data_IF_844097882261
#
_entry.id   IF_844097882261
#
_cell.length_a   1.000
_cell.length_b   1.000
_cell.length_c   1.000
_cell.angle_alpha   90.00
_cell.angle_beta   90.00
_cell.angle_gamma   90.00
#
_symmetry.space_group_name_H-M   'P 1'
#
loop_
_entity.id
_entity.type
_entity.pdbx_description
1 polymer ?
#
# COMPACT_ATOMS: atom_id res chain seq x y z
N UNK A 1 19.49 -18.77 14.34
CA UNK A 1 20.43 -18.02 14.42
C UNK A 1 19.85 -17.30 13.31
N UNK A 2 20.61 -15.76 14.09
CA UNK A 2 20.63 -14.96 13.18
C UNK A 2 21.55 -14.61 12.11
N UNK A 3 20.97 -14.02 11.26
CA UNK A 3 21.56 -13.66 9.49
C UNK A 3 22.62 -11.94 10.26
N UNK A 4 23.87 -11.97 9.61
CA UNK A 4 24.38 -10.37 9.89
C UNK A 4 23.68 -9.50 8.77
N UNK A 5 23.78 -8.39 9.42
CA UNK A 5 22.74 -7.28 8.80
C UNK A 5 23.00 -7.38 6.99
N UNK A 6 24.48 -7.49 6.63
CA UNK A 6 24.88 -7.36 5.42
C UNK A 6 24.13 -9.03 4.43
N UNK A 7 24.07 -10.17 5.03
CA UNK A 7 23.47 -11.00 4.70
C UNK A 7 21.92 -10.38 4.35
N UNK A 8 21.33 -9.79 5.37
CA UNK A 8 19.68 -9.32 5.04
C UNK A 8 19.69 -8.76 3.88
N UNK A 9 20.37 -8.12 3.85
CA UNK A 9 20.50 -7.08 2.19
C UNK A 9 20.21 -7.43 1.58
N UNK A 10 21.27 -8.52 1.32
CA UNK A 10 21.84 -9.71 -0.16
C UNK A 10 20.93 -10.34 -0.09
N UNK A 11 19.71 -10.98 0.50
CA UNK A 11 18.83 -11.50 0.41
C UNK A 11 17.35 -10.24 0.09
N UNK A 12 17.34 -9.41 0.80
CA UNK A 12 16.04 -8.76 0.22
C UNK A 12 16.78 -7.49 -1.14
N UNK A 13 17.90 -7.60 -1.39
CA UNK A 13 18.11 -7.54 -2.84
C UNK A 13 17.61 -8.03 -3.67
N UNK A 14 18.04 -9.72 -3.33
CA UNK A 14 18.31 -10.74 -4.26
C UNK A 14 16.65 -11.12 -4.63
N UNK A 15 15.73 -11.35 -3.61
CA UNK A 15 13.48 -10.89 -3.26
C UNK A 15 13.64 -9.83 -4.35
N UNK A 16 14.04 -8.73 -4.56
CA UNK A 16 13.59 -7.54 -5.64
C UNK A 16 13.76 -7.83 -6.78
N UNK A 17 15.07 -8.26 -7.03
CA UNK A 17 15.25 -8.68 -8.18
C UNK A 17 14.69 -9.90 -9.15
N UNK A 18 14.67 -10.80 -7.91
CA UNK A 18 13.50 -12.34 -8.73
C UNK A 18 12.00 -12.36 -8.54
N UNK A 19 11.53 -10.58 -8.32
CA UNK A 19 9.86 -10.79 -8.74
C UNK A 19 9.83 -9.93 -9.31
N UNK A 20 9.16 -10.19 -10.38
CA UNK A 20 8.88 -9.32 -11.70
C UNK A 20 7.76 -8.81 -11.71
N UNK A 21 7.18 -7.55 -12.05
CA UNK A 21 6.01 -6.93 -12.04
C UNK A 21 5.71 -6.66 -13.71
N UNK A 22 4.25 -6.70 -13.40
CA UNK A 22 3.57 -6.26 -15.08
C UNK A 22 3.74 -4.47 -15.09
N UNK A 23 3.45 -3.83 -16.48
CA UNK A 23 2.48 -2.69 -16.39
C UNK A 23 1.39 -2.77 -15.57
N UNK A 24 0.53 -3.99 -15.96
CA UNK A 24 -0.96 -3.93 -15.05
C UNK A 24 -0.96 -3.38 -13.57
N UNK A 25 0.15 -4.30 -13.04
CA UNK A 25 0.13 -4.14 -11.51
C UNK A 25 1.13 -2.77 -11.35
N UNK A 26 1.63 -2.70 -11.73
CA UNK A 26 2.47 -0.94 -11.48
C UNK A 26 1.28 0.15 -11.97
N UNK A 27 0.50 -0.01 -12.85
CA UNK A 27 -0.72 0.69 -13.25
C UNK A 27 -1.74 0.70 -11.83
N UNK A 28 -2.20 -0.68 -11.75
CA UNK A 28 -2.75 -1.01 -10.64
C UNK A 28 -2.46 -0.18 -9.00
N UNK A 29 -0.70 -0.43 -9.10
CA UNK A 29 -0.67 0.25 -7.45
C UNK A 29 -0.53 1.56 -7.56
N UNK A 30 -0.17 2.48 -8.84
CA UNK A 30 -0.02 3.87 -8.94
C UNK A 30 -1.43 4.14 -8.81
N UNK A 31 -2.90 3.61 -9.57
CA UNK A 31 -4.29 3.90 -8.91
C UNK A 31 -4.60 3.57 -7.48
N UNK A 32 -3.61 2.98 -7.24
CA UNK A 32 -4.22 2.38 -5.59
C UNK A 32 -3.74 3.95 -4.75
N UNK A 33 -2.63 4.71 -5.60
CA UNK A 33 -1.77 5.59 -4.59
C UNK A 33 -2.23 6.80 -4.44
N UNK A 34 -2.88 6.78 -6.31
CA UNK A 34 -4.09 8.37 -6.60
C UNK A 34 -4.98 7.95 -5.61
N UNK A 35 -6.11 7.24 -5.55
CA UNK A 35 -7.15 6.68 -4.86
C UNK A 35 -7.05 6.98 -3.48
N UNK A 36 -5.54 6.84 -2.60
CA UNK A 36 -4.54 7.43 -1.26
C UNK A 36 -4.68 8.59 -1.21
N UNK A 37 -4.82 9.72 -2.26
CA UNK A 37 -4.92 10.94 -2.33
C UNK A 37 -5.82 11.60 -2.56
N UNK A 38 -7.15 11.21 -3.29
CA UNK A 38 -8.17 11.54 -3.59
C UNK A 38 -9.14 10.28 -4.28
N UNK A 39 -9.67 10.25 -3.09
CA UNK A 39 -10.07 8.59 -2.86
C UNK A 39 -11.92 9.09 -3.28
N UNK A 40 -12.51 10.61 -3.68
CA UNK A 40 -13.66 10.71 -4.47
C UNK A 40 -13.74 10.70 -5.82
N UNK A 41 -12.48 10.59 -6.29
CA UNK A 41 -12.40 10.65 -7.36
C UNK A 41 -12.10 9.20 -7.95
N UNK A 42 -12.32 7.88 -7.48
CA UNK A 42 -12.16 7.07 -8.01
C UNK A 42 -13.78 6.49 -7.20
N UNK A 43 -14.58 6.69 -6.96
CA UNK A 43 -15.78 6.74 -6.09
C UNK A 43 -15.51 6.39 -5.25
N UNK A 44 -14.95 5.90 -4.55
CA UNK A 44 -14.58 5.76 -3.14
C UNK A 44 -15.38 6.76 -1.65
N UNK A 45 -15.99 6.37 -0.97
CA UNK A 45 -17.25 7.12 -0.25
C UNK A 45 -17.83 6.13 0.99
N UNK A 46 -17.40 6.90 2.00
CA UNK A 46 -17.26 6.27 3.39
C UNK A 46 -18.39 7.14 4.18
N UNK A 47 -19.72 6.50 4.67
CA UNK A 47 -20.71 6.31 5.24
C UNK A 47 -20.48 7.52 6.23
N UNK A 48 -21.50 8.93 6.35
CA UNK A 48 -21.19 9.71 7.48
C UNK A 48 -19.53 10.48 7.13
N UNK A 49 -18.58 10.46 6.42
CA UNK A 49 -18.20 11.24 6.17
C UNK A 49 -17.97 11.93 4.83
N UNK A 50 -17.42 13.24 5.43
CA UNK A 50 -17.29 14.26 3.77
C UNK A 50 -16.12 14.16 3.45
N UNK A 51 -16.00 13.08 2.29
CA UNK A 51 -14.87 12.51 2.01
C UNK A 51 -13.94 14.45 1.26
N UNK A 52 -14.49 15.16 0.57
CA UNK A 52 -13.69 16.29 0.25
C UNK A 52 -12.54 16.66 1.44
N UNK A 53 -13.10 16.77 2.75
CA UNK A 53 -12.46 16.92 4.04
C UNK A 53 -11.78 15.77 4.80
N UNK A 54 -11.78 14.49 4.32
CA UNK A 54 -11.33 13.27 4.79
C UNK A 54 -9.47 13.42 4.40
N UNK A 55 -9.19 13.87 3.58
CA UNK A 55 -7.41 13.02 3.31
C UNK A 55 -6.94 14.98 3.56
N UNK A 56 -5.88 15.35 4.31
CA UNK A 56 -4.77 16.09 4.23
C UNK A 56 -3.67 15.68 2.72
N UNK A 57 -3.26 14.66 2.87
CA UNK A 57 -2.04 13.99 2.21
C UNK A 57 -2.19 12.25 2.37
N UNK A 58 -2.20 12.19 0.83
CA UNK A 58 -2.24 10.46 0.55
C UNK A 58 -0.75 10.12 1.16
N UNK A 59 -0.62 8.99 0.55
CA UNK A 59 0.82 8.11 0.49
C UNK A 59 1.85 8.90 -0.35
N UNK A 60 3.10 8.94 0.53
CA UNK A 60 3.91 9.53 -0.45
C UNK A 60 4.74 8.46 -1.88
N UNK A 61 5.68 9.15 -2.64
CA UNK A 61 6.50 8.18 -3.68
C UNK A 61 6.83 7.24 -2.68
N UNK A 62 7.56 7.31 -1.02
CA UNK A 62 7.81 5.95 -0.35
C UNK A 62 7.26 5.02 0.08
N UNK A 63 5.87 5.83 0.22
CA UNK A 63 4.70 4.71 0.46
C UNK A 63 4.51 3.53 -0.78
N UNK A 64 4.90 4.09 -1.95
CA UNK A 64 4.50 3.12 -3.15
C UNK A 64 5.85 2.49 -3.08
N UNK A 65 6.86 2.76 -2.72
CA UNK A 65 7.75 2.12 -2.97
C UNK A 65 8.01 0.83 -2.58
N UNK A 66 7.23 1.45 -0.75
CA UNK A 66 7.16 0.20 0.45
C UNK A 66 6.14 -1.09 -0.51
N UNK A 67 4.77 -0.05 -0.59
CA UNK A 67 4.68 -1.07 -1.10
C UNK A 67 4.44 -2.43 -2.08
N UNK A 68 5.43 -1.54 -3.20
CA UNK A 68 6.29 -2.92 -4.39
C UNK A 68 6.86 -3.28 -3.32
N UNK A 69 7.81 -3.10 -2.34
CA UNK A 69 8.73 -4.09 -1.96
C UNK A 69 8.09 -5.14 -0.68
N UNK A 70 7.27 -4.90 -0.40
CA UNK A 70 6.24 -5.63 0.79
C UNK A 70 5.54 -6.55 -0.25
N UNK A 71 5.10 -6.35 -1.64
CA UNK A 71 4.43 -7.40 -2.30
C UNK A 71 5.04 -8.08 -2.63
N UNK A 72 6.58 -7.59 -3.31
CA UNK A 72 7.58 -8.83 -3.72
C UNK A 72 7.82 -9.66 -2.73
N UNK A 73 8.12 -9.35 -1.47
CA UNK A 73 8.08 -10.37 -0.78
C UNK A 73 7.54 -11.43 -0.33
N UNK A 74 5.79 -10.98 -0.52
CA UNK A 74 4.87 -12.00 -0.36
C UNK A 74 4.85 -12.98 -1.48
N UNK A 75 5.29 -12.57 -2.57
CA UNK A 75 5.51 -13.33 -3.64
C UNK A 75 6.19 -14.47 -3.71
N UNK A 76 7.44 -13.92 -3.40
CA UNK A 76 8.40 -14.72 -3.06
C UNK A 76 8.27 -15.71 -2.07
N UNK A 77 7.59 -15.30 -0.78
CA UNK A 77 7.61 -16.76 0.24
C UNK A 77 6.19 -17.52 -0.31
N UNK A 78 5.57 -17.21 -1.38
CA UNK A 78 4.62 -18.04 -2.27
C UNK A 78 5.38 -18.51 -3.58
N UNK A 79 6.37 -18.36 -3.66
CA UNK A 79 7.19 -19.58 -4.66
C UNK A 79 7.16 -19.13 -5.77
N UNK A 80 6.53 -17.43 -6.28
CA UNK A 80 6.65 -17.06 -7.17
C UNK A 80 7.57 -16.01 -7.67
N UNK A 81 7.86 -15.91 -9.28
CA UNK A 81 8.51 -14.89 -9.69
C UNK A 81 7.92 -13.34 -10.44
N UNK A 82 6.71 -13.57 -10.01
CA UNK A 82 6.02 -12.58 -10.79
C UNK A 82 4.73 -12.18 -9.03
N UNK A 83 4.61 -10.69 -9.22
CA UNK A 83 3.52 -9.97 -8.75
C UNK A 83 2.22 -10.34 -9.17
N UNK A 84 1.01 -10.76 -8.25
CA UNK A 84 -0.56 -10.52 -8.33
C UNK A 84 -0.99 -10.02 -7.54
N UNK A 85 -1.92 -9.23 -8.09
CA UNK A 85 -2.78 -8.16 -7.31
C UNK A 85 -3.37 -8.78 -5.63
N UNK A 86 -2.97 -10.31 -5.53
CA UNK A 86 -3.61 -10.42 -4.30
C UNK A 86 -2.59 -9.89 -3.37
N UNK A 87 -0.90 -10.27 -4.15
CA UNK A 87 0.57 -9.48 -3.18
C UNK A 87 -0.13 -8.23 -2.63
N UNK A 88 0.06 -7.63 -3.38
CA UNK A 88 -0.35 -6.11 -3.32
C UNK A 88 -1.51 -5.93 -2.31
N UNK A 89 -2.82 -6.59 -2.57
CA UNK A 89 -3.74 -6.34 -1.14
C UNK A 89 -2.71 -6.66 0.11
N UNK A 90 -2.59 -7.85 -0.06
CA UNK A 90 -2.38 -8.52 1.48
C UNK A 90 -1.68 -7.69 1.94
N UNK A 91 -0.31 -6.72 1.27
CA UNK A 91 0.26 -5.38 2.20
C UNK A 91 -0.10 -4.16 2.48
N UNK A 92 -1.74 -3.80 1.59
CA UNK A 92 -1.83 -2.82 1.54
C UNK A 92 -2.34 -2.33 2.83
N UNK A 93 -3.21 -2.53 3.42
CA UNK A 93 -3.75 -2.39 4.84
C UNK A 93 -2.12 -1.73 5.84
N UNK A 94 -1.37 -2.66 5.84
CA UNK A 94 0.03 -2.41 6.76
C UNK A 94 0.77 -1.07 6.27
N UNK A 95 0.70 -0.91 5.17
CA UNK A 95 1.31 -0.27 4.32
C UNK A 95 0.70 1.52 4.03
N UNK A 96 -0.48 0.93 3.11
CA UNK A 96 -0.97 2.58 3.20
C UNK A 96 -1.98 3.22 4.88
N UNK A 97 -2.53 2.27 5.15
CA UNK A 97 -2.85 2.60 6.54
C UNK A 97 -2.32 3.46 7.69
N UNK A 98 -0.96 3.52 7.52
CA UNK A 98 0.15 4.37 8.62
C UNK A 98 1.01 5.57 7.75
N UNK A 99 0.16 5.52 5.89
CA UNK A 99 0.45 6.71 5.56
C UNK A 99 -0.26 7.70 5.12
N UNK A 100 -1.36 7.64 5.38
CA UNK A 100 -2.63 8.63 5.01
C UNK A 100 -2.50 9.43 6.25
N UNK A 101 -2.61 11.02 5.55
CA UNK A 101 -2.82 11.68 6.61
C UNK A 101 -4.53 12.16 6.50
N UNK A 102 -5.04 11.83 7.96
CA UNK A 102 -6.56 12.79 7.94
C UNK A 102 -6.72 14.18 7.98
N UNK A 103 -7.11 15.15 7.99
CA UNK A 103 -7.47 16.10 8.35
C UNK A 103 -7.62 15.97 9.96
N UNK A 104 -7.93 17.20 10.48
CA UNK A 104 -7.50 17.36 12.09
C UNK A 104 -9.45 16.48 12.19
N UNK A 105 -10.42 16.94 11.97
CA UNK A 105 -11.66 16.44 12.56
C UNK A 105 -11.24 15.13 12.29
N UNK A 106 -10.94 14.51 11.52
CA UNK A 106 -10.90 12.72 11.10
C UNK A 106 -9.98 12.54 11.90
N UNK A 107 -8.79 12.80 12.31
CA UNK A 107 -7.74 12.27 12.45
C UNK A 107 -7.45 11.07 14.01
N UNK A 108 -8.91 11.79 14.43
CA UNK A 108 -8.95 11.48 16.18
C UNK A 108 -10.11 10.19 15.82
N UNK A 109 -10.74 10.05 14.50
CA UNK A 109 -11.12 8.52 14.05
C UNK A 109 -10.49 7.81 13.20
N UNK A 110 -9.08 7.94 13.08
CA UNK A 110 -7.97 7.50 12.68
C UNK A 110 -7.82 5.66 12.50
N UNK A 111 -8.38 4.93 13.88
CA UNK A 111 -8.71 3.70 13.92
C UNK A 111 -9.73 2.83 13.38
N UNK A 112 -10.78 3.54 13.24
CA UNK A 112 -12.12 3.14 12.48
C UNK A 112 -11.88 3.73 10.89
N UNK A 113 -11.51 5.08 10.45
CA UNK A 113 -11.07 5.16 9.13
C UNK A 113 -10.17 4.43 8.28
N UNK A 114 -9.18 4.38 8.90
CA UNK A 114 -8.20 4.07 7.84
C UNK A 114 -8.60 2.79 7.55
N UNK A 115 -8.52 2.04 8.28
CA UNK A 115 -9.05 0.63 8.03
C UNK A 115 -10.28 0.27 7.05
N UNK A 116 -11.12 1.05 6.99
CA UNK A 116 -12.06 1.58 5.92
C UNK A 116 -12.21 2.28 4.84
N UNK A 117 -11.01 2.94 4.71
CA UNK A 117 -11.10 3.51 3.54
C UNK A 117 -9.99 2.83 2.72
N UNK A 118 -8.72 2.42 3.39
CA UNK A 118 -7.89 0.46 2.36
C UNK A 118 -9.30 0.09 2.02
N UNK A 119 -10.03 -0.80 2.47
CA UNK A 119 -11.12 -1.50 2.07
C UNK A 119 -11.61 -1.47 1.06
N UNK A 120 -12.10 0.21 1.05
CA UNK A 120 -12.71 0.72 -0.20
C UNK A 120 -11.97 0.77 -1.12
N UNK A 121 -10.13 1.44 -0.95
CA UNK A 121 -9.67 1.37 -2.13
C UNK A 121 -9.28 -0.14 -2.60
N UNK A 122 -9.47 -0.75 -1.92
CA UNK A 122 -9.06 -2.17 -2.71
C UNK A 122 -9.86 -2.65 -3.83
#
# INVERSE_FOLDING_TARGET
ALLPADRLNEIGALIQASVRSSETIERYVLDLWEASEDPLRFGVHLEGVDMKRLILAGASPRGMSALMRAARVVAWLAGRDHLLPDDVHAVLPSVLGHRVFFTPIYELRRAELAPALVEKIM
#
